data_IF_352223570486
#
_entry.id   IF_352223570486
#
_cell.length_a   1.000
_cell.length_b   1.000
_cell.length_c   1.000
_cell.angle_alpha   90.00
_cell.angle_beta   90.00
_cell.angle_gamma   90.00
#
_symmetry.space_group_name_H-M   'P 1'
#
loop_
_entity.id
_entity.type
_entity.pdbx_description
1 polymer ?
#
# COMPACT_ATOMS: atom_id res chain seq x y z
N UNK A 1 -5.72 7.21 25.49
CA UNK A 1 -5.77 8.30 26.27
C UNK A 1 -7.27 8.76 26.58
N UNK A 2 -6.79 9.91 27.14
CA UNK A 2 -8.50 10.61 27.37
C UNK A 2 -8.69 11.95 26.47
N UNK A 3 -9.79 12.31 25.98
CA UNK A 3 -10.32 13.35 25.11
C UNK A 3 -9.97 14.70 25.51
N UNK A 4 -9.10 15.58 24.97
CA UNK A 4 -8.35 16.24 25.57
C UNK A 4 -9.33 17.58 26.08
N UNK A 5 -10.83 17.59 25.56
CA UNK A 5 -12.14 17.97 26.44
C UNK A 5 -12.23 18.05 28.06
N UNK A 6 -11.91 16.73 28.59
CA UNK A 6 -11.86 16.51 29.51
C UNK A 6 -11.20 17.09 30.93
N UNK A 7 -9.21 17.39 30.16
CA UNK A 7 -8.61 18.30 30.80
C UNK A 7 -8.49 19.64 30.83
N UNK A 8 -9.41 20.19 29.26
CA UNK A 8 -9.68 21.53 29.22
C UNK A 8 -10.77 21.91 29.99
N UNK A 9 -11.57 21.05 30.33
CA UNK A 9 -12.92 21.02 31.25
C UNK A 9 -12.37 20.97 32.71
N UNK A 10 -11.00 20.55 33.27
CA UNK A 10 -10.89 20.48 34.29
C UNK A 10 -9.87 21.59 34.62
N UNK A 11 -8.90 21.97 33.91
CA UNK A 11 -8.65 23.33 33.93
C UNK A 11 -8.72 24.33 34.05
N UNK A 12 -9.84 24.73 32.82
CA UNK A 12 -10.87 25.77 33.05
C UNK A 12 -11.38 25.92 34.46
N UNK A 13 -12.07 24.98 34.91
CA UNK A 13 -12.21 25.10 36.37
C UNK A 13 -11.72 25.35 37.15
N UNK A 14 -10.38 24.70 37.17
CA UNK A 14 -9.66 24.73 38.50
C UNK A 14 -9.17 26.07 38.64
N UNK A 15 -8.70 26.88 37.53
CA UNK A 15 -8.00 28.02 36.91
C UNK A 15 -9.44 29.12 36.92
N UNK A 16 -10.31 29.43 36.91
CA UNK A 16 -11.09 29.83 36.31
C UNK A 16 -10.86 30.75 35.36
N UNK A 17 -10.32 30.15 34.30
CA UNK A 17 -10.19 30.92 32.91
C UNK A 17 -11.15 30.12 31.88
N UNK A 18 -10.97 30.69 30.15
CA UNK A 18 -12.52 30.74 29.63
C UNK A 18 -11.63 29.19 28.84
N UNK A 19 -12.21 28.61 28.40
CA UNK A 19 -12.76 27.14 27.85
C UNK A 19 -11.33 27.03 26.72
N UNK A 20 -11.30 28.23 26.04
CA UNK A 20 -10.74 28.63 24.95
C UNK A 20 -9.12 28.57 25.30
N UNK A 21 -8.65 29.53 26.42
CA UNK A 21 -7.54 29.52 27.38
C UNK A 21 -7.03 28.11 27.83
N UNK A 22 -8.28 27.39 28.89
CA UNK A 22 -7.81 26.22 28.62
C UNK A 22 -7.68 25.02 27.61
N UNK A 23 -8.36 25.46 26.26
CA UNK A 23 -7.88 24.90 24.95
C UNK A 23 -6.90 25.20 24.37
N UNK A 24 -6.20 26.14 24.64
CA UNK A 24 -5.04 26.69 23.84
C UNK A 24 -3.46 25.99 24.47
N UNK A 25 -3.86 25.90 25.66
CA UNK A 25 -2.76 25.47 26.84
C UNK A 25 -2.91 23.75 26.45
N UNK A 26 -3.43 23.18 26.69
CA UNK A 26 -4.00 21.66 26.70
C UNK A 26 -3.41 21.15 24.81
N UNK A 27 -4.17 21.69 24.12
CA UNK A 27 -3.55 21.43 22.51
C UNK A 27 -2.16 21.82 22.26
N UNK A 28 -1.67 23.05 22.88
CA UNK A 28 0.03 23.12 22.04
C UNK A 28 0.58 22.34 23.14
N UNK A 29 0.33 21.91 24.37
CA UNK A 29 1.37 21.05 25.00
C UNK A 29 1.21 19.45 24.45
N UNK A 30 0.02 19.31 24.26
CA UNK A 30 -0.17 17.94 23.51
C UNK A 30 0.37 17.79 22.46
N UNK A 31 0.65 18.94 21.25
CA UNK A 31 1.36 19.20 20.27
C UNK A 31 2.99 18.94 20.71
N UNK A 32 3.77 19.97 21.66
CA UNK A 32 4.45 19.33 22.27
C UNK A 32 5.29 18.33 22.57
N UNK A 33 4.60 17.33 23.69
CA UNK A 33 4.80 16.12 23.70
C UNK A 33 4.70 14.80 22.86
N UNK A 34 3.87 14.81 21.66
CA UNK A 34 3.98 14.38 20.08
C UNK A 34 5.33 14.54 19.81
N UNK A 35 5.39 16.00 19.22
CA UNK A 35 6.81 15.89 18.98
C UNK A 35 7.87 15.81 19.62
N UNK A 36 7.61 15.92 20.65
CA UNK A 36 9.00 15.08 22.06
C UNK A 36 9.35 13.77 21.95
N UNK A 37 7.57 12.83 21.67
CA UNK A 37 7.78 11.11 21.37
C UNK A 37 8.21 10.78 20.23
N UNK A 38 7.98 11.87 19.11
CA UNK A 38 8.07 11.48 17.77
C UNK A 38 9.66 11.61 17.30
N UNK A 39 10.33 12.82 18.02
CA UNK A 39 11.66 12.56 18.05
C UNK A 39 12.42 11.30 18.52
N UNK A 40 12.02 10.99 20.13
CA UNK A 40 12.23 9.86 20.42
C UNK A 40 12.43 8.37 19.75
N UNK A 41 10.99 8.65 19.13
CA UNK A 41 11.25 7.27 17.81
C UNK A 41 11.55 7.19 16.58
N UNK A 42 12.41 8.27 16.36
CA UNK A 42 12.66 8.97 14.62
C UNK A 42 14.39 8.15 15.20
N UNK A 43 14.98 8.51 16.60
CA UNK A 43 16.42 8.33 16.92
C UNK A 43 16.04 6.42 17.10
N UNK A 44 15.63 6.09 17.71
CA UNK A 44 15.44 4.39 17.63
C UNK A 44 15.01 3.73 16.57
N UNK A 45 14.25 4.99 15.34
CA UNK A 45 14.69 4.14 13.74
C UNK A 45 15.74 4.27 12.90
N UNK A 46 16.61 5.52 13.55
CA UNK A 46 17.90 5.51 12.74
C UNK A 46 17.34 6.53 11.89
N UNK A 47 16.65 7.28 12.29
CA UNK A 47 16.06 8.37 11.31
C UNK A 47 17.23 9.21 10.82
N UNK A 48 17.28 9.84 10.13
CA UNK A 48 18.94 10.76 10.06
C UNK A 48 18.24 11.80 9.45
N UNK A 49 17.12 12.19 8.58
CA UNK A 49 16.27 13.55 8.67
C UNK A 49 14.76 13.49 8.64
N UNK A 50 14.39 14.56 9.09
CA UNK A 50 12.74 15.24 8.93
C UNK A 50 12.28 15.92 8.84
N UNK A 51 10.75 15.39 7.74
CA UNK A 51 10.15 16.82 6.94
C UNK A 51 8.94 17.17 8.02
N UNK A 52 8.76 18.94 7.73
CA UNK A 52 8.12 19.01 8.56
C UNK A 52 6.42 19.56 7.77
N UNK A 53 5.44 18.79 8.05
CA UNK A 53 4.14 18.32 7.35
C UNK A 53 3.16 19.61 8.07
N UNK A 54 2.73 20.95 7.29
CA UNK A 54 1.61 21.57 7.84
C UNK A 54 0.28 20.99 7.44
N UNK A 55 -0.63 21.28 8.00
CA UNK A 55 -2.35 20.76 7.63
C UNK A 55 -2.62 22.01 6.15
N UNK A 56 -2.97 21.31 5.35
CA UNK A 56 -3.22 22.24 4.29
C UNK A 56 -4.90 23.08 4.37
N UNK A 57 -5.23 24.17 4.68
CA UNK A 57 -6.29 24.35 4.97
C UNK A 57 -6.34 26.49 5.06
N UNK A 58 -7.38 26.86 4.63
CA UNK A 58 -7.20 28.49 5.50
C UNK A 58 -6.48 28.86 6.96
N UNK A 59 -6.67 28.09 7.75
CA UNK A 59 -6.53 28.19 9.12
C UNK A 59 -5.06 27.99 9.54
N UNK A 60 -4.02 27.55 8.85
CA UNK A 60 -3.11 27.34 8.74
C UNK A 60 -1.75 28.41 8.89
N UNK A 61 -1.38 28.82 10.19
CA UNK A 61 -0.57 30.52 10.23
C UNK A 61 0.74 30.11 9.51
N UNK A 62 1.01 31.60 8.78
CA UNK A 62 2.27 31.87 8.03
C UNK A 62 3.23 31.01 8.31
N UNK A 63 3.92 30.41 9.68
CA UNK A 63 5.20 30.10 10.27
C UNK A 63 4.77 28.28 9.67
N UNK A 64 3.67 27.35 9.86
CA UNK A 64 3.48 26.92 9.51
C UNK A 64 3.62 26.52 7.82
N UNK A 65 2.41 27.02 7.10
CA UNK A 65 2.60 27.43 5.29
C UNK A 65 4.36 27.58 5.13
N UNK A 66 5.39 28.17 5.95
CA UNK A 66 6.55 28.27 5.25
C UNK A 66 7.44 26.98 6.18
N UNK A 67 6.96 26.29 6.95
CA UNK A 67 7.76 25.32 7.17
C UNK A 67 7.37 23.90 6.82
N UNK A 68 6.40 24.05 6.13
CA UNK A 68 5.91 22.79 5.27
C UNK A 68 6.83 22.58 4.09
N UNK A 69 6.82 21.35 4.10
CA UNK A 69 7.77 20.41 3.06
C UNK A 69 9.57 21.20 3.31
N UNK A 70 9.72 21.65 4.10
CA UNK A 70 11.02 21.77 4.54
C UNK A 70 11.59 20.52 5.56
N UNK A 71 12.35 19.72 4.98
CA UNK A 71 13.61 18.85 6.01
C UNK A 71 15.23 19.21 6.40
N UNK A 72 15.32 18.93 7.67
CA UNK A 72 16.10 18.95 8.23
C UNK A 72 16.64 17.76 9.14
N UNK A 73 18.12 18.00 9.02
CA UNK A 73 18.83 16.48 9.70
C UNK A 73 18.14 16.24 12.17
N UNK A 74 18.22 15.12 11.84
CA UNK A 74 17.73 14.65 12.87
C UNK A 74 18.33 15.74 14.36
N UNK A 75 19.96 15.77 14.10
CA UNK A 75 20.41 16.20 14.97
C UNK A 75 20.47 18.00 15.60
N UNK A 76 19.10 18.55 14.20
CA UNK A 76 18.54 20.12 14.20
C UNK A 76 17.36 19.43 14.78
N UNK A 77 16.63 18.91 15.31
CA UNK A 77 14.80 18.74 15.72
C UNK A 77 14.84 19.20 17.37
N UNK A 78 14.61 20.06 16.98
CA UNK A 78 14.07 21.51 18.08
C UNK A 78 12.45 21.73 18.23
N UNK A 79 11.70 21.48 18.94
CA UNK A 79 10.49 22.00 19.21
C UNK A 79 10.19 23.21 19.06
N UNK A 80 9.23 24.33 18.44
CA UNK A 80 9.30 25.35 18.62
C UNK A 80 10.31 26.02 17.40
N UNK A 81 11.28 25.34 16.74
CA UNK A 81 12.07 26.18 16.56
C UNK A 81 12.49 25.33 14.59
N UNK A 82 12.90 23.95 14.63
CA UNK A 82 12.73 23.34 13.30
C UNK A 82 11.88 22.31 13.50
N UNK A 83 10.90 21.76 14.37
CA UNK A 83 9.55 21.03 14.42
C UNK A 83 9.01 21.44 15.29
N UNK A 84 7.43 21.32 15.15
CA UNK A 84 5.97 21.61 15.28
C UNK A 84 6.33 21.57 17.39
N UNK A 85 5.69 22.16 18.30
CA UNK A 85 4.51 23.45 17.18
C UNK A 85 5.60 24.69 17.10
N UNK A 86 4.95 25.32 16.61
CA UNK A 86 5.64 26.90 16.18
C UNK A 86 4.89 27.65 16.70
N UNK A 87 3.64 27.55 16.90
CA UNK A 87 2.38 28.43 17.84
C UNK A 87 1.76 27.71 18.47
N UNK A 88 0.70 28.31 19.55
CA UNK A 88 -0.87 28.18 19.73
C UNK A 88 -1.32 27.09 18.90
N UNK A 89 -1.85 26.00 19.63
CA UNK A 89 -2.96 25.95 18.51
C UNK A 89 -2.44 24.83 16.96
N UNK A 90 -0.92 24.72 17.08
CA UNK A 90 -0.39 24.03 15.83
C UNK A 90 -0.70 22.59 15.41
N UNK A 91 -0.86 22.48 14.53
CA UNK A 91 -1.39 21.46 14.36
C UNK A 91 -0.78 20.63 12.74
N UNK A 92 0.92 21.37 12.53
CA UNK A 92 1.89 20.45 11.92
C UNK A 92 2.63 19.43 12.47
N UNK A 93 2.71 18.61 12.26
CA UNK A 93 3.69 17.40 12.27
C UNK A 93 5.08 17.38 11.48
N UNK A 94 5.62 16.65 12.21
CA UNK A 94 7.21 15.50 11.62
C UNK A 94 6.74 14.55 10.92
N UNK A 95 7.37 14.08 9.74
CA UNK A 95 7.41 12.79 9.14
C UNK A 95 8.69 12.10 8.61
N UNK A 96 9.52 11.34 8.86
CA UNK A 96 10.59 11.03 8.33
C UNK A 96 11.37 11.02 7.12
N UNK A 97 12.06 11.96 6.41
CA UNK A 97 12.24 12.26 5.33
C UNK A 97 13.54 11.44 5.17
N UNK A 98 13.36 10.74 3.85
CA UNK A 98 14.21 9.33 3.00
C UNK A 98 14.61 10.14 1.11
N UNK A 99 16.00 10.59 1.38
CA UNK A 99 16.23 10.93 0.01
C UNK A 99 16.24 9.68 -1.26
N UNK A 100 14.54 8.89 -1.29
CA UNK A 100 14.30 8.03 -2.17
C UNK A 100 13.13 8.62 -3.13
N UNK A 101 13.18 8.34 -4.18
CA UNK A 101 12.19 8.45 -4.98
C UNK A 101 10.48 7.62 -4.82
N UNK A 102 10.84 7.45 -3.35
CA UNK A 102 9.34 6.57 -2.82
C UNK A 102 7.98 7.77 -3.25
N UNK A 103 7.22 7.57 -4.12
CA UNK A 103 5.95 8.09 -4.35
C UNK A 103 4.94 8.11 -3.02
N UNK A 104 5.37 8.82 -2.13
CA UNK A 104 4.59 8.63 -0.47
C UNK A 104 2.95 9.08 -0.96
N UNK A 105 2.18 8.99 -1.72
CA UNK A 105 0.61 8.97 -1.85
C UNK A 105 0.51 10.22 -1.99
N UNK A 106 -0.65 10.26 -1.30
CA UNK A 106 -1.80 11.45 -1.12
C UNK A 106 -1.46 12.29 0.66
N UNK A 107 -1.50 13.74 0.65
CA UNK A 107 -1.79 14.37 1.65
C UNK A 107 -3.48 14.93 2.15
N UNK A 108 -3.71 14.97 3.21
CA UNK A 108 -5.53 15.33 2.99
C UNK A 108 -5.02 16.66 3.33
N UNK A 109 -6.13 17.36 2.58
CA UNK A 109 -6.55 18.85 2.28
C UNK A 109 -7.67 19.06 3.05
N UNK A 110 -7.86 20.53 3.45
CA UNK A 110 -9.10 20.54 3.35
C UNK A 110 -9.66 22.07 2.63
N UNK A 111 -10.89 21.80 2.47
CA UNK A 111 -11.84 22.78 1.60
C UNK A 111 -12.81 24.22 2.65
N UNK A 112 -12.56 25.40 2.13
CA UNK A 112 -13.40 26.33 2.53
C UNK A 112 -14.80 26.34 3.52
N UNK A 113 -15.36 24.78 3.45
CA UNK A 113 -16.08 24.11 4.67
C UNK A 113 -15.63 23.36 4.94
N UNK A 114 -14.45 23.14 5.36
CA UNK A 114 -13.51 22.14 6.37
C UNK A 114 -14.12 20.64 6.01
N UNK A 115 -14.55 20.81 4.47
CA UNK A 115 -14.09 18.87 3.96
C UNK A 115 -13.00 18.75 3.01
N UNK A 116 -12.56 17.04 3.81
CA UNK A 116 -11.28 16.89 3.70
C UNK A 116 -11.29 16.16 2.49
N UNK A 117 -10.87 16.73 1.08
CA UNK A 117 -9.61 15.82 0.15
C UNK A 117 -8.38 15.83 0.17
N UNK A 118 -7.82 14.95 -0.85
CA UNK A 118 -6.51 14.57 -0.74
C UNK A 118 -6.03 15.21 -2.12
N UNK A 119 -4.15 15.31 -1.80
CA UNK A 119 -3.52 16.01 -2.89
C UNK A 119 -2.51 14.98 -2.99
N UNK A 120 -1.80 15.46 -4.12
CA UNK A 120 -0.42 14.51 -3.88
C UNK A 120 0.14 14.94 -2.66
N UNK A 121 1.17 13.64 -2.29
CA UNK A 121 2.06 13.99 -1.18
C UNK A 121 3.02 15.07 -0.82
N UNK A 122 3.75 15.17 -2.28
CA UNK A 122 4.72 16.31 -2.25
C UNK A 122 4.19 17.36 -2.27
N UNK A 123 3.01 17.29 -2.55
CA UNK A 123 2.63 19.04 -2.53
C UNK A 123 2.55 19.86 -1.32
N UNK A 124 3.17 21.36 -1.33
CA UNK A 124 3.75 21.98 -0.77
C UNK A 124 2.57 23.27 -0.31
N UNK A 125 2.45 23.36 0.86
CA UNK A 125 1.26 24.62 1.12
C UNK A 125 1.20 26.00 0.16
N UNK A 126 2.32 26.51 -0.57
CA UNK A 126 2.38 27.63 -1.28
C UNK A 126 1.78 26.79 -2.39
N UNK A 127 1.72 25.56 -3.37
CA UNK A 127 1.49 25.03 -4.66
C UNK A 127 -0.03 24.91 -4.26
N UNK A 128 -0.25 24.32 -3.08
CA UNK A 128 -1.83 24.03 -2.45
C UNK A 128 -2.56 25.46 -2.62
N UNK A 129 -1.92 26.35 -1.91
CA UNK A 129 -2.78 27.91 -2.15
C UNK A 129 -2.77 28.46 -3.28
N UNK A 130 -1.52 28.37 -4.20
CA UNK A 130 -1.26 28.74 -5.07
C UNK A 130 -2.55 28.57 -6.43
N UNK A 131 -2.92 27.25 -6.10
CA UNK A 131 -3.79 26.30 -7.13
C UNK A 131 -5.28 26.84 -6.70
N UNK A 132 -5.64 26.83 -5.29
CA UNK A 132 -6.67 27.14 -4.76
C UNK A 132 -7.61 28.80 -4.97
N UNK A 133 -5.90 29.47 -5.18
CA UNK A 133 -6.37 30.97 -5.74
C UNK A 133 -6.73 30.91 -6.94
N UNK A 134 -6.09 30.29 -8.18
CA UNK A 134 -6.31 30.17 -9.17
C UNK A 134 -7.43 29.28 -9.88
N UNK A 135 -8.41 28.74 -8.72
CA UNK A 135 -9.54 28.25 -8.97
C UNK A 135 -9.46 26.51 -9.64
N UNK A 136 -8.24 25.89 -9.71
CA UNK A 136 -7.81 25.02 -10.17
C UNK A 136 -8.18 23.93 -9.02
N UNK A 137 -8.80 23.96 -8.25
CA UNK A 137 -9.14 23.11 -7.07
C UNK A 137 -9.76 21.66 -7.62
N UNK A 138 -10.54 21.51 -9.00
CA UNK A 138 -11.19 20.57 -9.90
C UNK A 138 -10.48 19.63 -10.02
N UNK A 139 -8.79 20.46 -10.32
CA UNK A 139 -8.03 19.68 -10.40
C UNK A 139 -6.71 19.15 -9.73
N UNK A 140 -7.15 19.78 -8.70
CA UNK A 140 -6.71 19.21 -7.19
C UNK A 140 -6.95 18.47 -6.25
N UNK A 141 -8.39 18.23 -6.58
CA UNK A 141 -9.12 16.41 -5.68
C UNK A 141 -8.55 15.63 -6.54
N UNK A 142 -7.61 15.27 -6.03
CA UNK A 142 -7.35 13.32 -6.24
C UNK A 142 -8.54 13.28 -5.38
N UNK A 143 -8.78 12.53 -6.30
CA UNK A 143 -10.43 11.80 -6.39
C UNK A 143 -10.66 11.64 -4.68
N UNK A 144 -11.90 11.85 -4.21
CA UNK A 144 -12.48 10.93 -2.94
C UNK A 144 -12.24 9.47 -3.24
N UNK A 145 -11.99 9.09 -2.11
CA UNK A 145 -11.67 7.53 -2.00
C UNK A 145 -12.71 6.72 -3.25
N UNK A 146 -13.35 7.39 -4.07
CA UNK A 146 -14.08 6.49 -4.30
C UNK A 146 -14.04 7.11 -6.19
N UNK A 147 -13.31 7.93 -6.82
CA UNK A 147 -13.75 8.49 -8.07
C UNK A 147 -13.32 7.46 -9.38
N UNK A 148 -14.24 7.03 -8.94
CA UNK A 148 -14.17 5.87 -10.47
C UNK A 148 -14.50 6.62 -11.74
N UNK A 149 -14.33 7.74 -11.72
CA UNK A 149 -14.28 9.13 -13.37
C UNK A 149 -12.95 8.97 -13.75
N UNK A 150 -11.54 8.63 -13.09
CA UNK A 150 -10.69 8.43 -13.53
C UNK A 150 -11.18 7.42 -15.45
N UNK A 151 -11.15 7.78 -16.24
CA UNK A 151 -11.88 6.60 -16.86
C UNK A 151 -10.36 5.26 -16.77
N UNK A 152 -11.30 4.33 -17.08
CA UNK A 152 -10.19 2.86 -16.83
C UNK A 152 -8.64 3.03 -17.60
N UNK A 153 -8.94 3.65 -19.06
CA UNK A 153 -8.03 3.91 -19.93
C UNK A 153 -6.58 4.46 -19.33
N UNK A 154 -7.42 5.67 -18.08
CA UNK A 154 -6.37 6.61 -17.73
C UNK A 154 -5.23 6.03 -16.43
N UNK A 155 -5.65 5.14 -15.70
CA UNK A 155 -5.20 4.34 -15.02
C UNK A 155 -4.46 3.13 -15.20
N UNK A 156 -4.97 2.31 -16.21
CA UNK A 156 -4.17 1.30 -16.87
C UNK A 156 -2.90 2.42 -17.60
N UNK A 157 -2.99 3.59 -18.17
CA UNK A 157 -1.76 4.03 -18.97
C UNK A 157 -0.69 5.04 -17.92
N UNK A 158 -1.65 5.11 -16.65
CA UNK A 158 -0.18 5.70 -15.67
C UNK A 158 0.39 3.99 -14.98
N UNK A 159 -0.44 3.06 -15.02
CA UNK A 159 0.84 1.84 -14.40
C UNK A 159 1.49 1.33 -15.71
N UNK A 160 1.02 1.23 -16.98
CA UNK A 160 2.03 1.13 -17.85
C UNK A 160 3.57 1.76 -18.33
N UNK A 161 3.02 3.16 -18.15
CA UNK A 161 3.87 4.55 -18.23
C UNK A 161 4.63 4.02 -17.21
N UNK A 162 4.84 4.10 -16.16
CA UNK A 162 5.49 3.79 -15.22
C UNK A 162 6.55 2.47 -15.35
N UNK A 163 6.15 1.22 -15.44
CA UNK A 163 6.76 0.21 -15.84
C UNK A 163 7.06 0.26 -17.15
N UNK A 164 7.05 1.34 -18.10
CA UNK A 164 8.01 1.52 -19.42
C UNK A 164 9.19 2.13 -18.90
N UNK A 165 8.97 3.26 -17.42
CA UNK A 165 10.10 4.17 -17.61
C UNK A 165 10.86 3.35 -16.61
N UNK A 166 10.07 2.07 -15.72
CA UNK A 166 11.45 1.16 -14.99
C UNK A 166 11.97 0.53 -16.32
N UNK A 167 11.50 -0.04 -17.04
CA UNK A 167 12.61 -0.59 -18.34
C UNK A 167 11.88 -1.78 -18.38
N UNK A 168 10.54 -2.05 -17.51
CA UNK A 168 10.15 -3.68 -18.08
C UNK A 168 9.85 -3.63 -19.52
N UNK A 169 10.27 -4.57 -20.11
CA UNK A 169 10.12 -5.26 -21.16
C UNK A 169 8.17 -5.70 -21.20
N UNK A 170 7.36 -5.12 -22.72
CA UNK A 170 6.08 -6.01 -23.16
C UNK A 170 6.18 -7.15 -23.56
N UNK A 171 5.71 -8.42 -23.63
CA UNK A 171 5.31 -9.11 -24.00
C UNK A 171 4.51 -9.58 -24.22
N UNK A 172 3.45 -9.33 -25.30
CA UNK A 172 2.20 -9.70 -25.64
C UNK A 172 1.15 -10.97 -25.24
N UNK A 173 0.31 -10.90 -24.66
CA UNK A 173 -0.42 -12.10 -23.92
C UNK A 173 -1.12 -12.78 -25.31
N UNK A 174 -1.09 -13.64 -25.27
CA UNK A 174 -2.22 -14.53 -26.53
C UNK A 174 -3.14 -15.31 -25.48
N UNK A 175 -4.23 -15.94 -26.19
CA UNK A 175 -5.20 -17.02 -25.68
C UNK A 175 -4.62 -18.00 -25.99
N UNK A 176 -5.08 -18.99 -25.21
CA UNK A 176 -4.70 -20.36 -25.33
C UNK A 176 -5.60 -20.70 -26.54
N UNK A 177 -5.12 -21.72 -27.42
CA UNK A 177 -6.78 -22.32 -28.09
C UNK A 177 -7.57 -23.15 -27.66
N UNK A 178 -6.90 -24.12 -26.85
CA UNK A 178 -7.60 -24.62 -26.10
C UNK A 178 -7.84 -24.47 -24.30
N UNK A 179 -8.66 -23.93 -23.59
CA UNK A 179 -8.51 -23.72 -21.87
C UNK A 179 -7.29 -25.06 -21.49
N UNK A 180 -6.53 -24.46 -20.65
CA UNK A 180 -5.57 -25.17 -19.94
C UNK A 180 -6.40 -25.92 -18.72
N UNK A 181 -6.53 -27.49 -18.65
CA UNK A 181 -6.76 -28.19 -17.02
C UNK A 181 -5.85 -27.32 -15.61
N UNK A 182 -6.50 -27.45 -14.75
CA UNK A 182 -5.64 -26.32 -13.45
C UNK A 182 -4.27 -27.10 -13.68
N UNK A 183 -4.30 -28.98 -13.44
CA UNK A 183 -3.18 -29.16 -13.58
C UNK A 183 -2.07 -29.15 -14.21
N UNK A 184 -2.55 -28.76 -15.83
CA UNK A 184 -1.91 -28.28 -16.55
C UNK A 184 -0.68 -26.50 -16.40
N UNK A 185 -1.78 -25.90 -15.70
CA UNK A 185 -0.95 -24.77 -16.19
C UNK A 185 -0.13 -24.57 -14.61
N UNK A 186 -0.60 -25.56 -13.70
CA UNK A 186 0.40 -25.88 -12.29
C UNK A 186 1.54 -26.38 -12.82
N UNK A 187 1.71 -26.83 -14.11
CA UNK A 187 2.76 -27.51 -14.09
C UNK A 187 3.76 -26.60 -15.24
N UNK A 188 2.60 -25.83 -15.73
CA UNK A 188 3.53 -24.65 -16.76
C UNK A 188 4.20 -23.53 -15.68
N UNK A 189 3.44 -23.29 -14.67
CA UNK A 189 3.80 -22.49 -14.13
C UNK A 189 4.57 -22.48 -12.62
N UNK A 190 4.59 -24.24 -12.22
CA UNK A 190 5.91 -24.32 -11.27
C UNK A 190 6.88 -25.31 -11.85
N UNK A 191 8.09 -24.22 -11.43
CA UNK A 191 9.21 -24.35 -12.12
C UNK A 191 10.32 -24.36 -10.90
N UNK A 192 10.04 -24.25 -9.71
CA UNK A 192 10.96 -23.41 -8.70
C UNK A 192 11.71 -22.46 -8.84
N UNK A 193 10.95 -21.28 -9.36
CA UNK A 193 11.79 -19.78 -9.08
C UNK A 193 11.74 -19.74 -8.08
N UNK A 194 12.68 -18.89 -7.83
CA UNK A 194 13.67 -19.40 -6.63
C UNK A 194 14.30 -17.70 -6.39
N UNK A 195 13.67 -16.94 -7.11
CA UNK A 195 13.36 -15.39 -7.57
C UNK A 195 13.13 -14.56 -6.38
N UNK A 196 13.52 -13.86 -5.34
CA UNK A 196 12.67 -13.25 -4.47
C UNK A 196 12.08 -12.26 -5.31
N UNK A 197 10.70 -12.07 -4.67
CA UNK A 197 9.78 -10.94 -5.24
C UNK A 197 8.70 -11.84 -6.67
N UNK A 198 9.29 -12.30 -6.91
CA UNK A 198 8.11 -13.28 -7.83
C UNK A 198 6.54 -13.73 -7.63
N UNK A 199 6.54 -13.85 -6.61
CA UNK A 199 5.40 -14.76 -5.63
C UNK A 199 4.06 -13.37 -6.58
N UNK A 200 4.33 -12.51 -6.25
CA UNK A 200 2.64 -11.61 -7.13
C UNK A 200 2.60 -12.15 -8.55
N UNK A 201 3.96 -11.90 -9.12
CA UNK A 201 3.78 -12.19 -10.85
C UNK A 201 2.96 -13.51 -11.43
N UNK A 202 4.09 -14.55 -10.61
CA UNK A 202 3.19 -16.00 -10.51
C UNK A 202 2.05 -16.14 -10.21
N UNK A 203 1.73 -15.60 -8.97
CA UNK A 203 -0.29 -15.37 -9.05
C UNK A 203 -0.59 -15.01 -9.61
N UNK A 204 -0.33 -13.76 -10.75
CA UNK A 204 -0.89 -12.84 -11.64
C UNK A 204 -1.04 -13.95 -12.54
N UNK A 205 0.45 -14.42 -13.21
CA UNK A 205 0.35 -15.36 -13.98
C UNK A 205 -0.69 -16.89 -14.14
N UNK A 206 -0.72 -17.00 -12.92
CA UNK A 206 -1.56 -17.66 -12.85
C UNK A 206 -3.14 -17.61 -12.86
N UNK A 207 -3.85 -16.43 -12.33
CA UNK A 207 -4.76 -15.69 -12.71
C UNK A 207 -5.11 -15.83 -14.43
N UNK A 208 -4.59 -15.43 -14.86
CA UNK A 208 -3.89 -14.90 -16.34
C UNK A 208 -4.34 -16.64 -16.87
N UNK A 209 -3.66 -17.75 -16.71
CA UNK A 209 -3.99 -18.72 -17.35
C UNK A 209 -5.26 -19.43 -17.10
N UNK A 210 -5.30 -19.16 -16.13
CA UNK A 210 -7.63 -19.58 -15.50
C UNK A 210 -8.26 -18.45 -15.98
N UNK A 211 -8.09 -17.42 -16.86
CA UNK A 211 -8.73 -16.93 -18.31
C UNK A 211 -8.32 -16.70 -19.25
N UNK A 212 -7.72 -18.12 -19.09
CA UNK A 212 -7.61 -18.87 -20.87
C UNK A 212 -6.19 -17.74 -21.53
N UNK A 213 -5.27 -17.51 -20.88
CA UNK A 213 -4.43 -16.19 -21.43
C UNK A 213 -3.36 -17.38 -21.32
N UNK A 214 -2.06 -17.38 -22.70
CA UNK A 214 -1.15 -17.84 -22.54
C UNK A 214 -0.20 -16.85 -21.57
N UNK A 215 0.14 -16.84 -20.02
CA UNK A 215 0.75 -15.92 -19.68
C UNK A 215 1.89 -17.08 -18.93
N UNK A 216 3.30 -16.85 -18.87
CA UNK A 216 4.47 -17.22 -19.01
C UNK A 216 5.29 -16.37 -17.40
N UNK A 217 5.42 -16.86 -16.23
CA UNK A 217 6.25 -16.23 -15.29
C UNK A 217 7.55 -15.67 -15.35
N UNK A 218 7.85 -15.43 -14.45
CA UNK A 218 9.53 -15.53 -14.03
C UNK A 218 10.13 -14.77 -14.84
N UNK A 219 9.72 -13.66 -14.97
CA UNK A 219 10.49 -11.95 -15.74
C UNK A 219 11.25 -11.22 -14.37
N UNK A 220 12.55 -11.29 -14.45
CA UNK A 220 13.22 -10.15 -13.75
C UNK A 220 13.28 -9.21 -13.96
N UNK A 221 14.46 -8.51 -13.19
CA UNK A 221 14.67 -6.91 -13.59
C UNK A 221 13.45 -5.83 -13.37
N UNK A 222 13.15 -5.13 -13.82
CA UNK A 222 11.94 -4.29 -13.64
C UNK A 222 10.87 -4.64 -13.61
N UNK A 223 10.12 -5.39 -14.14
CA UNK A 223 9.02 -6.17 -13.90
C UNK A 223 8.94 -7.01 -12.56
N UNK A 224 9.86 -7.88 -12.09
CA UNK A 224 9.78 -8.41 -10.84
C UNK A 224 9.93 -7.25 -10.31
N UNK A 225 10.67 -5.87 -10.28
CA UNK A 225 10.38 -4.80 -8.61
C UNK A 225 9.46 -4.75 -8.68
N UNK A 226 8.74 -3.93 -9.85
CA UNK A 226 7.50 -2.98 -9.92
C UNK A 226 6.43 -4.27 -9.23
N UNK A 227 6.40 -5.50 -9.46
CA UNK A 227 5.25 -6.42 -8.93
C UNK A 227 5.50 -7.08 -7.72
N UNK A 228 6.58 -6.88 -7.03
CA UNK A 228 7.09 -6.92 -5.76
C UNK A 228 7.01 -5.91 -4.66
N UNK A 229 5.93 -4.66 -5.13
CA UNK A 229 5.72 -3.74 -4.47
C UNK A 229 4.33 -3.77 -3.95
N UNK A 230 3.92 -3.79 -2.97
CA UNK A 230 2.43 -4.02 -2.37
C UNK A 230 1.90 -2.70 -2.45
N UNK A 231 2.12 -1.60 -2.74
CA UNK A 231 1.28 -0.54 -3.28
C UNK A 231 1.17 -0.81 -5.13
N UNK A 232 1.99 -1.34 -5.84
CA UNK A 232 1.81 -1.22 -7.16
C UNK A 232 0.42 -2.53 -7.33
N UNK A 233 0.90 -3.71 -6.50
CA UNK A 233 -0.19 -4.32 -6.76
C UNK A 233 -1.56 -4.16 -6.44
N UNK A 234 -1.79 -3.00 -5.37
CA UNK A 234 -3.03 -2.58 -4.91
C UNK A 234 -3.60 -1.65 -5.60
N UNK A 235 -2.85 -1.19 -6.62
CA UNK A 235 -3.43 -0.37 -7.99
C UNK A 235 -4.11 -1.41 -8.89
N UNK A 236 -3.80 -2.59 -8.85
CA UNK A 236 -4.86 -4.04 -9.32
C UNK A 236 -6.45 -3.97 -9.41
N UNK A 237 -5.64 -3.66 -7.88
CA UNK A 237 -7.69 -3.25 -7.03
C UNK A 237 -8.48 -2.33 -7.57
N UNK A 238 -8.26 -1.98 -8.27
CA UNK A 238 -8.68 -0.30 -8.54
C UNK A 238 -9.03 -0.85 -10.39
N UNK A 239 -8.74 -1.52 -10.99
CA UNK A 239 -9.48 -2.10 -12.43
C UNK A 239 -10.78 -2.32 -12.35
N UNK A 240 -11.98 -1.91 -13.36
CA UNK A 240 -13.20 -2.46 -13.13
C UNK A 240 -13.28 -3.41 -13.28
N UNK A 241 -14.70 -4.23 -12.40
CA UNK A 241 -15.16 -5.31 -12.12
C UNK A 241 -14.60 -5.91 -11.13
N UNK A 242 -13.33 -5.06 -10.46
CA UNK A 242 -12.32 -6.20 -9.38
C UNK A 242 -12.62 -5.35 -8.22
N UNK A 243 -13.45 -6.48 -7.15
CA UNK A 243 -14.05 -6.00 -5.54
C UNK A 243 -13.36 -6.66 -4.55
N UNK A 244 -12.04 -5.69 -4.31
CA UNK A 244 -11.30 -6.52 -3.60
C UNK A 244 -11.76 -6.85 -1.62
N UNK A 245 -11.23 -7.73 -1.22
CA UNK A 245 -11.46 -7.21 0.15
C UNK A 245 -10.17 -7.07 0.48
N UNK A 246 -10.67 -5.74 1.68
CA UNK A 246 -9.12 -5.51 2.06
C UNK A 246 -9.15 -5.45 3.49
N UNK A 247 -8.16 -5.98 4.51
CA UNK A 247 -8.17 -5.99 5.65
C UNK A 247 -7.30 -5.02 6.56
N UNK A 248 -7.10 -4.63 7.84
CA UNK A 248 -6.60 -3.71 8.81
C UNK A 248 -5.87 -4.04 10.13
N UNK A 249 -5.35 -3.97 10.63
CA UNK A 249 -4.32 -4.45 11.94
C UNK A 249 -3.50 -4.09 12.24
N UNK A 250 -3.06 -4.38 13.46
CA UNK A 250 -1.52 -3.87 14.17
C UNK A 250 -0.83 -5.22 14.01
N UNK A 251 -1.19 -6.01 13.20
CA UNK A 251 -0.28 -7.31 12.91
C UNK A 251 -0.69 -8.13 12.02
N UNK A 252 0.26 -8.25 11.12
CA UNK A 252 0.01 -8.53 8.96
C UNK A 252 -0.58 -10.26 9.85
N UNK A 253 -0.26 -10.34 10.87
CA UNK A 253 -0.78 -12.11 11.11
C UNK A 253 -2.65 -11.79 11.32
N UNK A 254 -2.84 -10.88 12.10
CA UNK A 254 -4.10 -10.97 12.10
C UNK A 254 -4.97 -10.26 10.51
N UNK A 255 -4.33 -9.41 10.03
CA UNK A 255 -4.67 -8.88 8.95
C UNK A 255 -5.22 -10.87 7.54
N UNK A 256 -4.09 -11.46 7.67
CA UNK A 256 -3.88 -12.84 6.84
C UNK A 256 -5.30 -13.48 7.59
N UNK A 257 -5.36 -13.61 8.68
CA UNK A 257 -6.45 -14.63 9.26
C UNK A 257 -7.71 -13.74 9.67
N UNK A 258 -8.20 -12.86 9.53
CA UNK A 258 -8.95 -12.36 9.15
C UNK A 258 -9.71 -12.14 7.40
N UNK A 259 -8.48 -12.33 6.62
CA UNK A 259 -8.68 -12.51 5.42
C UNK A 259 -9.01 -14.00 4.81
N UNK A 260 -8.28 -14.50 5.26
CA UNK A 260 -8.47 -16.14 5.55
C UNK A 260 -9.91 -16.84 5.67
N UNK A 261 -10.76 -16.28 6.78
CA UNK A 261 -11.92 -16.66 7.10
C UNK A 261 -12.96 -16.45 6.15
N UNK A 262 -12.48 -15.37 5.31
CA UNK A 262 -13.73 -15.31 4.39
C UNK A 262 -13.38 -15.84 2.99
N UNK A 263 -12.72 -16.81 2.57
CA UNK A 263 -12.60 -17.76 1.70
C UNK A 263 -14.04 -18.15 1.70
N UNK A 264 -14.31 -18.50 0.71
CA UNK A 264 -15.37 -19.35 0.17
C UNK A 264 -14.85 -20.63 -0.55
N UNK A 265 -15.72 -21.40 0.12
CA UNK A 265 -16.08 -23.15 -0.72
C UNK A 265 -15.92 -23.18 -1.84
N UNK A 266 -15.03 -23.29 -2.68
CA UNK A 266 -15.51 -23.70 -4.25
C UNK A 266 -14.56 -22.38 -4.92
N UNK A 267 -14.37 -21.31 -4.17
CA UNK A 267 -13.78 -19.99 -4.36
C UNK A 267 -11.78 -19.96 -4.80
N UNK A 268 -11.46 -19.31 -5.68
CA UNK A 268 -10.07 -19.13 -5.60
C UNK A 268 -9.89 -17.46 -5.10
N UNK A 269 -8.66 -17.35 -4.69
CA UNK A 269 -8.55 -15.69 -4.44
C UNK A 269 -7.09 -15.30 -4.14
N UNK A 270 -6.65 -14.65 -5.01
CA UNK A 270 -5.82 -13.97 -5.06
C UNK A 270 -5.34 -13.07 -4.19
N UNK A 271 -4.35 -13.12 -2.76
CA UNK A 271 -4.03 -12.91 -1.27
C UNK A 271 -2.56 -12.44 -1.33
N UNK A 272 -2.44 -11.52 -1.21
CA UNK A 272 -1.82 -10.12 -1.08
C UNK A 272 -1.48 -9.85 0.81
N UNK A 273 -0.66 -10.43 1.43
CA UNK A 273 -0.55 -10.24 2.80
C UNK A 273 0.98 -10.36 3.58
N UNK A 274 1.38 -9.60 4.04
CA UNK A 274 2.67 -10.15 5.07
C UNK A 274 3.83 -9.61 3.92
N UNK A 275 4.66 -10.69 3.45
CA UNK A 275 5.52 -10.44 2.44
C UNK A 275 5.48 -11.68 1.55
N UNK A 276 4.34 -12.20 1.12
CA UNK A 276 3.91 -12.89 0.42
C UNK A 276 2.76 -12.74 -0.49
N UNK A 277 2.51 -13.45 -1.87
CA UNK A 277 1.33 -13.14 -2.60
C UNK A 277 0.93 -14.56 -2.79
N UNK A 278 -0.23 -15.32 -2.68
CA UNK A 278 -0.56 -16.76 -3.17
C UNK A 278 -1.85 -16.75 -3.82
N UNK A 279 -2.04 -17.51 -4.41
CA UNK A 279 -3.80 -17.88 -4.65
C UNK A 279 -4.08 -18.79 -3.47
N UNK A 280 -4.89 -18.95 -2.94
CA UNK A 280 -5.82 -19.36 -1.69
C UNK A 280 -7.13 -19.64 -1.77
N UNK A 281 -7.66 -20.97 -1.63
CA UNK A 281 -8.84 -21.57 -1.73
C UNK A 281 -9.48 -22.34 -0.39
N UNK A 282 -10.70 -22.69 0.13
CA UNK A 282 -11.07 -24.13 0.40
C UNK A 282 -11.65 -24.91 -0.62
N UNK A 283 -10.87 -26.17 -0.67
CA UNK A 283 -11.11 -27.06 -1.41
C UNK A 283 -12.35 -28.09 -1.13
N UNK A 284 -13.33 -28.92 -1.53
CA UNK A 284 -14.52 -29.19 -1.81
C UNK A 284 -14.97 -29.66 -0.50
N UNK A 285 -13.37 -30.33 0.13
CA UNK A 285 -13.61 -30.86 1.82
C UNK A 285 -13.48 -29.82 3.30
N UNK A 286 -13.46 -28.16 2.25
CA UNK A 286 -13.70 -27.78 3.32
C UNK A 286 -12.16 -27.43 3.80
N UNK A 287 -10.85 -27.62 2.90
CA UNK A 287 -9.91 -27.65 4.03
C UNK A 287 -9.17 -26.44 3.25
N UNK A 288 -8.82 -25.38 3.90
CA UNK A 288 -8.07 -23.97 3.58
C UNK A 288 -6.60 -24.59 3.08
N UNK A 289 -6.36 -24.16 1.88
CA UNK A 289 -5.18 -24.52 0.98
C UNK A 289 -4.26 -22.84 0.57
N UNK A 290 -3.28 -22.92 -0.30
CA UNK A 290 -2.52 -22.11 -0.53
C UNK A 290 -1.87 -22.69 -1.76
N UNK A 291 -1.83 -22.49 -2.44
CA UNK A 291 -1.25 -22.77 -4.50
C UNK A 291 0.55 -22.40 -4.12
N UNK A 292 0.90 -23.22 -3.97
CA UNK A 292 2.72 -23.67 -4.07
C UNK A 292 3.06 -23.26 -5.51
N UNK A 293 3.53 -22.19 -6.23
CA UNK A 293 4.44 -22.61 -7.28
C UNK A 293 5.61 -22.04 -7.24
N UNK A 294 6.66 -21.84 -6.22
CA UNK A 294 7.70 -21.28 -6.44
C UNK A 294 8.80 -22.17 -5.47
N UNK A 295 8.34 -23.22 -4.78
CA UNK A 295 8.95 -24.68 -4.33
C UNK A 295 9.49 -25.50 -5.52
N UNK A 296 10.89 -25.59 -5.11
CA UNK A 296 11.99 -26.52 -5.92
C UNK A 296 11.49 -27.92 -5.78
N UNK A 297 10.81 -28.14 -4.78
CA UNK A 297 10.37 -29.55 -4.27
C UNK A 297 9.07 -29.94 -4.15
N UNK A 298 8.50 -28.72 -4.02
CA UNK A 298 6.62 -28.78 -3.81
C UNK A 298 6.51 -28.08 -4.52
N UNK A 299 5.37 -28.48 -5.32
CA UNK A 299 4.61 -27.40 -6.47
C UNK A 299 2.82 -28.15 -6.24
N UNK A 300 1.82 -27.08 -6.11
CA UNK A 300 0.21 -27.42 -6.44
C UNK A 300 -0.41 -26.91 -5.27
N UNK A 301 -1.34 -27.65 -4.83
CA UNK A 301 -2.25 -27.15 -3.44
C UNK A 301 -1.84 -27.69 -2.09
N UNK A 302 -1.03 -26.78 -1.42
CA UNK A 302 -0.58 -26.97 0.06
C UNK A 302 -1.69 -26.63 0.83
N UNK A 303 -2.27 -27.93 1.59
CA UNK A 303 -2.28 -27.35 3.16
C UNK A 303 -2.34 -26.24 4.16
N UNK A 304 -3.03 -25.26 4.58
CA UNK A 304 -3.16 -24.67 5.85
C UNK A 304 -2.86 -25.55 6.71
N UNK A 305 -1.51 -25.74 7.47
CA UNK A 305 -1.52 -26.97 9.03
C UNK A 305 -2.39 -26.68 10.19
N UNK A 306 -3.46 -27.01 10.40
CA UNK A 306 -4.77 -26.53 11.20
C UNK A 306 -4.56 -25.30 11.81
N UNK A 307 -3.35 -24.40 11.80
CA UNK A 307 -4.05 -23.44 12.29
C UNK A 307 -2.77 -22.67 11.61
N UNK A 308 -3.85 -21.78 10.56
CA UNK A 308 -3.22 -21.04 9.43
C UNK A 308 -2.35 -19.99 9.53
N UNK A 309 -1.79 -19.70 11.13
CA UNK A 309 -1.18 -18.47 11.34
C UNK A 309 -0.01 -19.09 11.39
N UNK A 310 0.30 -20.54 11.80
CA UNK A 310 1.97 -20.82 11.38
C UNK A 310 2.16 -20.88 9.86
N UNK A 311 1.34 -21.26 8.55
CA UNK A 311 1.84 -21.07 8.22
C UNK A 311 2.14 -19.61 7.09
N UNK A 312 0.66 -18.57 7.74
CA UNK A 312 0.75 -17.32 7.27
C UNK A 312 2.33 -16.74 7.86
N UNK A 313 2.71 -17.12 9.06
CA UNK A 313 4.28 -16.59 10.01
C UNK A 313 5.53 -16.98 8.97
N UNK A 314 5.47 -18.83 9.04
CA UNK A 314 5.97 -19.31 7.85
C UNK A 314 6.72 -19.18 6.11
N UNK A 315 5.70 -18.93 5.52
CA UNK A 315 5.16 -18.65 4.01
C UNK A 315 5.06 -17.97 3.70
N UNK A 316 4.12 -16.74 4.83
CA UNK A 316 3.31 -15.65 3.70
C UNK A 316 4.64 -14.00 4.77
N UNK A 317 5.28 -14.51 5.93
CA UNK A 317 6.34 -13.68 6.78
C UNK A 317 5.38 -12.69 6.76
N UNK A 318 4.37 -13.40 7.40
CA UNK A 318 3.38 -12.42 8.28
C UNK A 318 4.04 -12.32 9.87
N UNK A 319 3.98 -11.19 10.38
CA UNK A 319 4.40 -10.96 11.89
C UNK A 319 3.04 -10.74 13.22
N UNK A 320 3.61 -10.70 14.09
CA UNK A 320 2.95 -10.20 15.42
C UNK A 320 3.19 -8.35 15.51
N UNK A 321 2.43 -7.83 15.35
CA UNK A 321 2.28 -6.18 15.41
C UNK A 321 3.89 -4.91 16.00
N UNK A 322 3.82 -4.39 15.45
CA UNK A 322 4.96 -3.73 15.99
C UNK A 322 4.52 -1.99 16.10
N UNK A 323 3.64 -1.73 16.46
CA UNK A 323 2.63 -0.41 16.15
C UNK A 323 2.25 -0.04 15.29
N UNK A 324 2.34 -0.41 13.77
CA UNK A 324 2.13 -0.06 12.89
C UNK A 324 0.74 -0.69 12.76
N UNK A 325 -0.47 -0.46 11.35
CA UNK A 325 -0.99 -0.26 10.85
C UNK A 325 -0.82 -1.31 9.91
N UNK A 326 -1.06 -2.43 9.83
CA UNK A 326 -0.98 -3.43 8.58
C UNK A 326 -1.89 -3.25 7.59
N UNK A 327 -1.72 -3.53 6.52
CA UNK A 327 -2.69 -3.63 5.38
C UNK A 327 -2.31 -5.19 4.50
N UNK A 328 -3.69 -5.97 4.31
CA UNK A 328 -3.69 -6.68 3.15
C UNK A 328 -5.26 -6.88 2.41
N UNK A 329 -4.92 -7.33 1.12
CA UNK A 329 -6.34 -8.11 0.20
C UNK A 329 -6.57 -9.10 -0.27
N UNK A 330 -7.51 -9.69 -0.71
CA UNK A 330 -8.05 -10.70 -1.38
C UNK A 330 -8.67 -10.25 -2.34
N UNK A 331 -8.50 -10.98 -4.06
CA UNK A 331 -9.46 -10.32 -4.73
C UNK A 331 -9.81 -11.97 -5.20
N UNK A 332 -11.34 -12.33 -5.64
CA UNK A 332 -12.02 -13.21 -6.44
C UNK A 332 -11.17 -13.51 -7.31
N UNK A 333 -10.63 -14.45 -7.72
CA UNK A 333 -9.68 -15.09 -9.58
C UNK A 333 -10.87 -15.08 -10.63
N UNK A 334 -11.90 -15.20 -10.54
CA UNK A 334 -13.18 -15.26 -11.43
C UNK A 334 -13.30 -13.92 -12.02
N UNK A 335 -12.90 -12.75 -11.13
CA UNK A 335 -13.04 -11.21 -11.62
C UNK A 335 -12.20 -10.73 -12.29
N UNK A 336 -10.99 -11.37 -12.47
CA UNK A 336 -10.12 -11.25 -13.41
C UNK A 336 -10.65 -11.80 -14.83
N UNK A 337 -11.36 -12.82 -15.08
CA UNK A 337 -11.73 -12.89 -16.32
C UNK A 337 -12.11 -12.12 -17.33
N UNK A 338 -12.77 -11.53 -16.73
CA UNK A 338 -13.01 -10.12 -17.73
C UNK A 338 -12.46 -9.07 -18.03
N UNK A 339 -11.05 -9.11 -17.58
CA UNK A 339 -10.64 -7.62 -17.46
C UNK A 339 -9.33 -7.76 -18.45
N UNK A 340 -9.97 -6.52 -19.47
CA UNK A 340 -9.08 -6.36 -20.83
C UNK A 340 -7.62 -5.18 -19.84
N UNK A 341 -7.31 -4.94 -18.91
CA UNK A 341 -6.49 -4.41 -18.35
C UNK A 341 -5.75 -5.14 -17.68
N UNK A 342 -6.31 -5.94 -17.33
CA UNK A 342 -5.01 -7.02 -16.72
C UNK A 342 -4.28 -7.69 -17.79
N UNK A 343 -5.37 -8.18 -18.73
CA UNK A 343 -4.72 -9.03 -20.01
C UNK A 343 -3.58 -7.93 -20.46
N UNK A 344 -3.80 -6.75 -20.58
CA UNK A 344 -2.20 -5.29 -20.78
C UNK A 344 -1.25 -5.49 -19.78
N UNK A 345 -1.97 -5.17 -18.41
CA UNK A 345 -0.70 -5.69 -17.54
C UNK A 345 -0.09 -6.98 -17.35
N UNK A 346 -0.71 -7.99 -17.38
CA UNK A 346 -0.01 -9.35 -17.86
C UNK A 346 1.22 -9.57 -18.98
N UNK A 347 0.91 -8.62 -20.28
CA UNK A 347 1.55 -8.53 -21.01
C UNK A 347 3.26 -8.28 -20.44
N UNK A 348 3.42 -7.42 -19.62
CA UNK A 348 4.33 -6.85 -18.67
C UNK A 348 5.00 -7.70 -17.52
N UNK A 349 4.22 -8.93 -17.24
CA UNK A 349 4.33 -10.04 -16.05
C UNK A 349 5.11 -11.25 -17.51
N UNK A 350 4.39 -11.47 -18.52
CA UNK A 350 5.20 -12.65 -19.19
C UNK A 350 6.25 -12.38 -19.69
N UNK A 351 6.96 -13.68 -19.81
CA UNK A 351 7.70 -13.99 -20.54
C UNK A 351 8.10 -14.96 -21.06
N UNK A 352 9.20 -14.95 -22.16
CA UNK A 352 9.41 -16.22 -23.29
C UNK A 352 9.30 -17.74 -22.49
N UNK A 353 9.13 -18.57 -23.18
CA UNK A 353 9.58 -20.11 -22.42
C UNK A 353 10.92 -20.70 -21.96
N UNK A 354 11.50 -19.87 -22.86
CA UNK A 354 12.95 -20.10 -22.66
C UNK A 354 13.84 -19.55 -21.68
N UNK A 355 13.38 -17.97 -21.09
CA UNK A 355 13.88 -17.22 -20.34
C UNK A 355 13.43 -17.66 -19.33
N UNK A 356 11.86 -18.03 -19.18
CA UNK A 356 11.52 -18.68 -17.92
C UNK A 356 11.98 -19.92 -17.22
N UNK A 357 12.81 -20.61 -18.17
CA UNK A 357 13.59 -22.04 -17.74
C UNK A 357 14.72 -21.76 -16.89
N UNK A 358 15.30 -20.77 -17.81
CA UNK A 358 16.53 -20.02 -17.49
C UNK A 358 16.38 -19.30 -16.06
N UNK A 359 15.72 -18.93 -15.75
CA UNK A 359 15.23 -18.06 -14.48
C UNK A 359 15.01 -18.94 -13.36
N UNK A 360 14.81 -19.93 -13.41
CA UNK A 360 15.00 -20.98 -12.38
C UNK A 360 16.13 -21.69 -11.96
N UNK A 361 17.04 -20.97 -12.76
CA UNK A 361 18.10 -21.57 -12.18
C UNK A 361 19.57 -20.39 -11.70
N UNK A 362 18.78 -19.22 -11.41
CA UNK A 362 19.90 -17.96 -11.38
C UNK A 362 20.05 -17.55 -10.51
N UNK A 363 19.07 -16.97 -9.81
CA UNK A 363 19.33 -16.03 -8.49
C UNK A 363 18.59 -16.11 -7.35
N UNK A 364 19.23 -17.07 -6.67
CA UNK A 364 18.56 -16.73 -5.36
C UNK A 364 19.84 -16.08 -4.56
N UNK A 365 20.01 -15.18 -4.02
CA UNK A 365 20.66 -14.54 -3.09
C UNK A 365 20.29 -13.61 -1.82
#
# INVERSE_FOLDING_TARGET
GKPPDDAIKAISKKFNTSKNQAGRLVMTEQAYFHSVAQQEAFKELDVEEFEVVATLDNLTSEICQEMDGKHFPMKDYEPGVTAPPFHPWCRSVTVPYFDDDFDVGERAARDEDGETYYVPADMTYPEWEKAMVNGQTDNLKSAEPDDITKTTDEHLKMLTEKLEDMGAAYNPVKMHKTPLSEEEIINVLSGGDKTRGSCASVGLAYVGQKAGMNVLDFRGGASQEFFSTYLNLKEITKFPGIEPMFETAKASLTVGNKLLKKVVQGKEYYLCVGQHCAIVRRNADGVLQYLELQSPTRSGWTDFNGNPRFTLASRFGCQNGRGNIEEGFMIDVEQFEESDELQTLLGYVNTVSDEQKKGVTGHVR
#
